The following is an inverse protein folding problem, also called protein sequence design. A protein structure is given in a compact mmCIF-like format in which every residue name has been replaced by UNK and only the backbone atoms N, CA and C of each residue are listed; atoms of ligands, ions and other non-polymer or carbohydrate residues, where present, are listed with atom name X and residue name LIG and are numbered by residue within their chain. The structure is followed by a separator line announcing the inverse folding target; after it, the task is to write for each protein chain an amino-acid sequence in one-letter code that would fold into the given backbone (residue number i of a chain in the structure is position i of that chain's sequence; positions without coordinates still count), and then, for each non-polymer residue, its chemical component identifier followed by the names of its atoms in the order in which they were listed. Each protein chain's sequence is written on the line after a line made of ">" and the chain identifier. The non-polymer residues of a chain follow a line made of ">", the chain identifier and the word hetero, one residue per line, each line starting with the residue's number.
data_IF_367399179994
#
_entry.id   IF_367399179994
#
_cell.length_a   1.000
_cell.length_b   1.000
_cell.length_c   1.000
_cell.angle_alpha   90.00
_cell.angle_beta   90.00
_cell.angle_gamma   90.00
#
_symmetry.space_group_name_H-M   'P 1'
#
loop_
_entity.id
_entity.type
_entity.pdbx_description
1 polymer ?
#
# COMPACT_ATOMS: atom_id res chain seq x y z
N UNK A 1 -60.76 36.52 10.48
CA UNK A 1 -59.67 35.71 10.74
C UNK A 1 -59.79 34.40 10.86
N UNK A 2 -59.18 33.52 10.46
CA UNK A 2 -58.32 32.20 10.92
C UNK A 2 -57.59 32.02 9.41
N UNK A 3 -56.17 31.97 10.11
CA UNK A 3 -55.15 31.37 9.28
C UNK A 3 -55.28 30.27 8.62
N UNK A 4 -54.73 29.91 7.15
CA UNK A 4 -54.71 28.98 6.79
C UNK A 4 -53.21 28.60 6.67
N UNK A 5 -52.69 27.39 7.05
CA UNK A 5 -51.33 27.02 7.60
C UNK A 5 -50.70 27.47 6.02
N UNK A 6 -49.18 27.72 5.70
CA UNK A 6 -48.01 27.76 4.55
C UNK A 6 -47.42 26.17 4.91
N UNK A 7 -47.91 25.47 3.78
CA UNK A 7 -47.44 24.10 3.73
C UNK A 7 -46.12 24.64 3.29
N UNK A 8 -44.80 24.55 4.07
CA UNK A 8 -43.16 24.79 4.04
C UNK A 8 -42.74 22.81 2.99
N UNK A 9 -43.30 23.17 1.86
CA UNK A 9 -43.30 22.39 1.33
C UNK A 9 -41.19 22.23 1.02
N UNK A 10 -40.63 21.64 1.38
CA UNK A 10 -39.16 21.72 0.69
C UNK A 10 -39.34 21.69 -0.30
N UNK A 11 -38.59 22.37 -1.15
CA UNK A 11 -38.38 22.36 -2.61
C UNK A 11 -37.48 20.94 -2.89
N UNK A 12 -37.74 20.10 -3.63
CA UNK A 12 -36.86 19.07 -4.24
C UNK A 12 -35.28 19.58 -4.33
N UNK A 13 -35.46 20.72 -4.96
CA UNK A 13 -34.17 21.23 -5.31
C UNK A 13 -33.01 22.10 -3.88
N UNK A 14 -34.17 22.71 -3.11
CA UNK A 14 -33.44 22.87 -1.96
C UNK A 14 -33.17 21.50 -0.88
N UNK A 15 -33.93 21.03 -0.96
CA UNK A 15 -33.70 19.55 -0.21
C UNK A 15 -32.13 18.69 -1.00
N UNK A 16 -31.90 18.81 -1.87
CA UNK A 16 -30.67 17.90 -2.37
C UNK A 16 -29.57 19.07 -2.48
N UNK A 17 -29.74 20.27 -2.31
CA UNK A 17 -28.86 21.02 -2.04
C UNK A 17 -28.43 21.23 -0.47
N UNK A 18 -29.40 21.17 0.04
CA UNK A 18 -29.04 20.81 1.95
C UNK A 18 -28.19 19.74 2.07
N UNK A 19 -28.85 18.46 1.71
CA UNK A 19 -28.39 17.32 1.73
C UNK A 19 -27.18 16.78 0.75
N UNK A 20 -26.77 17.87 -0.06
CA UNK A 20 -25.57 17.44 -0.48
C UNK A 20 -24.51 18.74 -0.35
N UNK A 21 -24.92 19.56 0.54
CA UNK A 21 -24.11 20.03 1.40
C UNK A 21 -23.49 19.46 2.97
N UNK A 22 -24.83 19.35 3.40
CA UNK A 22 -24.42 18.18 4.50
C UNK A 22 -23.25 17.02 4.46
N UNK A 23 -23.39 16.46 3.65
CA UNK A 23 -22.75 15.09 2.50
C UNK A 23 -21.25 15.45 2.78
N UNK A 24 -21.55 16.80 1.97
CA UNK A 24 -19.76 17.15 1.45
C UNK A 24 -18.92 17.58 2.57
N UNK A 25 -19.87 18.57 3.78
CA UNK A 25 -19.37 18.52 4.94
C UNK A 25 -18.72 17.44 6.07
N UNK A 26 -19.64 16.54 6.03
CA UNK A 26 -19.15 15.27 6.62
C UNK A 26 -17.83 14.48 6.35
N UNK A 27 -18.08 15.06 5.06
CA UNK A 27 -16.19 14.24 4.30
C UNK A 27 -15.18 15.16 5.06
N UNK A 28 -14.28 14.28 5.65
CA UNK A 28 -12.77 14.78 5.38
C UNK A 28 -11.92 15.39 4.36
N UNK A 29 -11.58 16.34 3.97
CA UNK A 29 -10.23 16.34 2.80
C UNK A 29 -10.06 15.13 2.06
N UNK A 30 -9.40 14.37 2.62
CA UNK A 30 -8.90 12.63 2.33
C UNK A 30 -9.99 12.21 1.30
N UNK A 31 -11.17 12.03 2.08
CA UNK A 31 -12.60 11.49 1.39
C UNK A 31 -13.34 12.50 0.41
N UNK A 32 -13.32 13.57 0.16
CA UNK A 32 -13.62 14.29 -1.23
C UNK A 32 -12.64 14.04 -2.10
N UNK A 33 -11.75 14.16 -1.53
CA UNK A 33 -10.24 13.78 -3.17
C UNK A 33 -10.02 12.34 -3.44
N UNK A 34 -10.60 11.46 -2.73
CA UNK A 34 -10.90 9.94 -2.93
C UNK A 34 -12.02 9.65 -3.98
N UNK A 35 -13.28 10.39 -3.10
CA UNK A 35 -14.39 10.28 -4.43
C UNK A 35 -14.36 11.27 -5.94
N UNK A 36 -13.71 12.22 -5.93
CA UNK A 36 -13.14 12.33 -7.14
C UNK A 36 -12.31 12.06 -8.14
N UNK A 37 -11.70 10.84 -7.61
CA UNK A 37 -10.69 10.17 -7.83
C UNK A 37 -11.05 8.63 -7.76
N UNK A 38 -12.03 8.39 -8.44
CA UNK A 38 -12.36 6.46 -8.82
C UNK A 38 -11.68 5.85 -9.65
N UNK A 39 -10.94 6.79 -10.57
CA UNK A 39 -9.84 6.33 -11.37
C UNK A 39 -8.59 5.62 -11.02
N UNK A 40 -8.29 4.77 -12.14
CA UNK A 40 -6.97 4.05 -11.67
C UNK A 40 -5.81 4.45 -11.00
N UNK A 41 -5.34 3.78 -9.90
CA UNK A 41 -4.03 4.52 -9.03
C UNK A 41 -3.10 3.79 -9.53
N UNK A 42 -1.94 4.23 -9.55
CA UNK A 42 -0.59 4.09 -9.66
C UNK A 42 0.06 3.92 -8.56
N UNK A 43 0.63 3.11 -8.58
CA UNK A 43 2.13 3.41 -6.73
C UNK A 43 3.60 3.41 -7.51
N UNK A 44 4.35 3.96 -7.23
CA UNK A 44 5.98 3.85 -7.41
C UNK A 44 6.91 4.40 -6.82
N UNK A 45 7.66 3.72 -6.39
CA UNK A 45 8.92 4.63 -5.97
C UNK A 45 9.47 5.47 -6.57
N UNK A 46 10.17 6.39 -5.22
CA UNK A 46 10.48 7.46 -6.21
C UNK A 46 11.49 8.31 -5.19
N UNK A 47 12.41 9.11 -5.81
CA UNK A 47 13.59 9.91 -4.76
C UNK A 47 13.22 11.31 -4.69
N UNK A 48 12.81 12.00 -3.82
CA UNK A 48 12.34 13.44 -3.51
C UNK A 48 13.66 14.31 -4.02
N UNK A 49 13.92 15.68 -4.08
CA UNK A 49 14.90 16.30 -4.42
C UNK A 49 15.82 16.60 -3.19
N UNK A 50 15.47 16.57 -2.01
CA UNK A 50 15.69 16.49 -0.91
C UNK A 50 17.17 15.01 -0.57
N UNK A 51 16.58 14.56 -1.59
CA UNK A 51 17.57 12.66 -1.57
C UNK A 51 16.71 12.07 -0.49
N UNK A 52 15.48 12.17 -0.02
CA UNK A 52 14.67 11.40 0.32
C UNK A 52 13.75 10.40 -0.34
N UNK A 53 13.83 8.77 0.25
CA UNK A 53 13.29 7.85 -0.43
C UNK A 53 11.40 7.69 -0.28
N UNK A 54 10.57 7.57 -0.95
CA UNK A 54 9.40 6.86 -0.59
C UNK A 54 8.58 6.24 -2.19
N UNK A 55 7.28 5.88 -1.27
CA UNK A 55 6.11 5.74 -2.50
C UNK A 55 5.42 6.74 -2.41
N UNK A 56 4.92 6.80 -3.40
CA UNK A 56 3.46 7.87 -3.95
C UNK A 56 2.92 6.82 -4.86
N UNK A 57 1.12 7.61 -4.26
CA UNK A 57 0.09 6.87 -5.67
C UNK A 57 0.04 7.52 -6.24
N UNK A 58 -0.21 7.89 -7.36
CA UNK A 58 -0.03 8.41 -8.54
C UNK A 58 -1.77 8.33 -8.96
N UNK A 59 -2.49 9.43 -9.61
CA UNK A 59 -3.69 9.24 -10.56
C UNK A 59 -3.22 9.24 -11.78
N UNK A 60 -4.38 8.70 -12.82
CA UNK A 60 -3.86 8.61 -14.58
C UNK A 60 -3.18 9.72 -14.36
N UNK A 61 -3.90 11.33 -14.62
CA UNK A 61 -3.11 12.07 -14.89
C UNK A 61 -1.94 13.00 -14.50
N UNK A 62 -0.90 12.12 -13.49
CA UNK A 62 0.00 12.19 -13.10
C UNK A 62 -0.15 13.03 -11.62
N UNK A 63 -1.42 13.24 -11.15
CA UNK A 63 -1.05 13.70 -9.79
C UNK A 63 -0.92 12.98 -8.84
N UNK A 64 0.07 13.66 -8.10
CA UNK A 64 -0.04 12.24 -6.43
C UNK A 64 -1.12 12.62 -5.62
N UNK A 65 -1.58 11.60 -5.59
CA UNK A 65 -2.21 12.18 -4.13
C UNK A 65 -1.89 11.47 -2.96
N UNK A 66 -0.97 10.45 -2.17
CA UNK A 66 -0.86 10.53 -1.30
C UNK A 66 1.23 9.63 -1.58
N UNK A 67 1.70 9.96 -0.24
CA UNK A 67 3.31 9.54 0.28
C UNK A 67 3.54 9.09 1.06
N UNK A 68 4.25 7.75 1.09
CA UNK A 68 4.51 7.40 2.02
C UNK A 68 6.23 7.10 2.03
N UNK A 69 7.18 7.92 3.43
CA UNK A 69 8.17 8.16 3.17
C UNK A 69 9.21 6.73 3.97
N UNK A 70 10.10 6.18 2.85
CA UNK A 70 10.80 4.72 2.88
C UNK A 70 12.44 4.99 3.32
N UNK A 71 12.97 4.02 4.13
CA UNK A 71 14.43 4.38 4.36
C UNK A 71 15.00 4.79 3.58
N UNK A 72 15.13 3.77 2.51
CA UNK A 72 15.94 3.55 1.20
C UNK A 72 14.94 3.57 0.05
N UNK A 73 15.76 3.51 -1.24
CA UNK A 73 15.31 2.93 -2.13
C UNK A 73 14.61 1.82 -2.07
N UNK A 74 13.72 1.83 -2.94
CA UNK A 74 12.57 0.52 -3.14
C UNK A 74 12.96 -0.04 -4.36
N UNK A 75 12.87 -1.22 -4.74
CA UNK A 75 13.01 -1.92 -6.38
C UNK A 75 11.57 -2.64 -6.38
N UNK A 76 10.43 -3.26 -6.00
CA UNK A 76 9.12 -3.89 -6.18
C UNK A 76 8.64 -3.39 -5.28
N UNK A 77 6.85 -3.90 -5.17
CA UNK A 77 5.80 -3.94 -4.33
C UNK A 77 4.94 -5.15 -4.55
N UNK A 78 4.41 -5.33 -3.55
CA UNK A 78 3.14 -6.54 -3.06
C UNK A 78 2.14 -5.78 -2.51
N UNK A 79 1.00 -5.61 -2.97
CA UNK A 79 -0.32 -5.81 -2.00
C UNK A 79 -1.11 -6.83 -2.11
N UNK A 80 -1.51 -6.72 -0.91
CA UNK A 80 -2.56 -8.06 -0.45
C UNK A 80 -4.24 -7.10 -1.07
N UNK A 81 -4.88 -8.21 -1.44
CA UNK A 81 -6.00 -7.85 -2.13
C UNK A 81 -7.16 -7.90 -1.00
N UNK A 82 -6.91 -8.80 -0.36
CA UNK A 82 -7.67 -9.48 0.98
C UNK A 82 -7.51 -8.38 2.36
N UNK A 83 -6.26 -7.67 2.47
CA UNK A 83 -5.83 -7.03 3.62
C UNK A 83 -5.43 -5.49 3.20
N UNK A 84 -5.44 -4.96 2.14
CA UNK A 84 -4.65 -3.82 2.05
C UNK A 84 -3.84 -3.36 1.72
N UNK A 85 -2.59 -4.17 2.82
CA UNK A 85 -1.67 -4.09 2.91
C UNK A 85 -0.54 -4.25 2.17
N UNK A 86 0.73 -3.34 2.04
CA UNK A 86 1.33 -3.36 0.69
C UNK A 86 2.79 -3.28 1.35
N UNK A 87 3.75 -4.06 0.61
CA UNK A 87 4.76 -4.41 1.06
C UNK A 87 5.74 -3.69 -0.53
N UNK A 88 6.76 -2.99 0.30
CA UNK A 88 7.93 -2.06 -0.53
C UNK A 88 9.08 -2.76 -0.07
N UNK A 89 9.90 -3.81 -1.02
CA UNK A 89 10.91 -4.07 -1.10
C UNK A 89 12.22 -3.05 -1.29
N UNK A 90 12.94 -3.31 -0.37
CA UNK A 90 14.79 -2.23 -0.65
C UNK A 90 15.42 -2.99 -2.30
N UNK A 91 15.81 -2.12 -2.97
CA UNK A 91 16.67 -2.58 -3.66
C UNK A 91 17.77 -2.87 -3.53
N UNK A 92 18.70 -4.19 -4.08
CA UNK A 92 20.14 -3.70 -3.53
C UNK A 92 21.47 -2.56 -3.57
N UNK A 93 21.92 -1.97 -2.59
CA UNK A 93 21.96 -3.26 -1.35
C UNK A 93 21.17 -3.31 -0.22
N UNK A 94 20.08 -2.88 -0.07
CA UNK A 94 19.15 -2.59 0.88
C UNK A 94 18.83 -4.13 1.68
N UNK A 95 18.35 -4.21 2.35
CA UNK A 95 18.65 -5.36 2.98
C UNK A 95 16.89 -5.46 4.01
N UNK A 96 15.68 -4.69 3.71
CA UNK A 96 14.82 -4.32 4.76
C UNK A 96 13.58 -5.03 3.18
N UNK A 97 12.41 -4.73 3.99
CA UNK A 97 10.92 -4.62 2.98
C UNK A 97 10.24 -3.83 4.02
N UNK A 98 9.33 -2.67 3.33
CA UNK A 98 8.57 -1.94 4.45
C UNK A 98 6.97 -2.60 4.26
N UNK A 99 6.35 -2.88 4.98
CA UNK A 99 5.27 -3.15 4.91
C UNK A 99 4.20 -1.67 5.51
N UNK A 100 3.26 -1.39 4.88
CA UNK A 100 2.40 0.08 5.15
C UNK A 100 0.84 -0.15 4.92
N UNK A 101 0.48 0.63 4.88
CA UNK A 101 -1.29 0.59 4.81
C UNK A 101 -1.12 1.71 4.13
N UNK A 102 -1.72 1.82 3.02
CA UNK A 102 -2.00 3.08 1.95
C UNK A 102 -2.95 3.98 2.67
N UNK A 103 -4.12 3.50 3.32
CA UNK A 103 -5.18 4.43 3.87
C UNK A 103 -4.30 5.28 5.24
N UNK A 104 -2.89 4.79 5.54
CA UNK A 104 -2.53 5.13 6.77
C UNK A 104 -3.18 4.78 8.38
N UNK A 105 -4.02 3.48 7.58
CA UNK A 105 -5.03 2.94 9.41
C UNK A 105 -3.92 2.31 10.19
N UNK A 106 -2.64 1.78 9.55
CA UNK A 106 -1.64 1.07 10.50
C UNK A 106 -0.63 1.70 10.21
N UNK A 107 0.21 1.87 11.31
CA UNK A 107 1.87 2.43 11.59
C UNK A 107 3.09 1.68 10.44
N UNK A 108 3.51 2.02 10.11
CA UNK A 108 4.44 0.64 8.71
C UNK A 108 5.72 0.32 9.36
N UNK A 109 5.64 -1.23 9.20
CA UNK A 109 6.50 -1.97 9.67
C UNK A 109 7.68 -2.03 9.17
N UNK A 110 8.86 -2.09 9.58
CA UNK A 110 10.20 -2.65 8.68
C UNK A 110 11.15 -3.71 8.90
N UNK A 111 10.78 -4.89 8.28
CA UNK A 111 11.37 -6.02 8.58
C UNK A 111 13.02 -5.85 7.68
N UNK A 112 14.12 -6.84 8.20
CA UNK A 112 14.93 -6.64 8.09
C UNK A 112 15.78 -8.27 7.75
N UNK A 113 16.35 -9.06 6.06
CA UNK A 113 16.68 -10.16 6.13
C UNK A 113 17.75 -10.54 7.02
N UNK A 114 17.20 -12.08 7.71
CA UNK A 114 19.01 -12.44 8.45
C UNK A 114 20.10 -11.77 7.74
N UNK A 115 21.18 -12.30 8.62
CA UNK A 115 22.22 -12.29 8.32
C UNK A 115 22.95 -13.06 7.35
N UNK A 116 23.72 -12.30 6.36
CA UNK A 116 24.11 -13.21 5.24
C UNK A 116 22.59 -13.53 3.55
N UNK A 117 21.67 -13.03 4.36
CA UNK A 117 20.76 -12.86 4.06
C UNK A 117 19.87 -11.63 2.52
N UNK A 118 19.93 -11.71 1.34
CA UNK A 118 19.35 -9.96 1.02
C UNK A 118 18.47 -10.35 0.19
N UNK A 119 17.06 -9.33 0.54
CA UNK A 119 16.22 -9.41 -0.87
C UNK A 119 16.11 -9.00 -2.01
N UNK A 120 16.08 -9.73 -3.51
CA UNK A 120 16.04 -9.81 -4.39
C UNK A 120 15.30 -8.86 -5.12
N UNK A 121 14.36 -8.11 -4.17
CA UNK A 121 13.32 -7.20 -4.15
C UNK A 121 11.85 -7.01 -4.56
N UNK A 122 11.61 -8.29 -4.94
CA UNK A 122 10.13 -8.67 -5.28
C UNK A 122 9.68 -9.80 -4.05
N UNK A 123 8.02 -9.92 -4.27
CA UNK A 123 7.50 -10.66 -3.17
C UNK A 123 6.08 -10.72 -3.79
N UNK A 124 5.31 -11.67 -3.29
CA UNK A 124 3.94 -11.94 -3.68
C UNK A 124 2.91 -12.20 -2.20
N UNK A 125 1.67 -11.76 -2.03
CA UNK A 125 1.04 -12.32 -0.71
C UNK A 125 0.59 -13.68 -1.17
N UNK A 126 0.14 -14.89 -0.15
CA UNK A 126 -0.86 -15.36 -0.73
C UNK A 126 -2.34 -15.17 -0.73
N UNK A 127 -3.40 -15.86 -1.65
CA UNK A 127 -4.83 -15.38 -1.73
C UNK A 127 -5.42 -14.62 -0.78
N UNK A 128 -5.35 -15.08 0.86
CA UNK A 128 -5.97 -14.81 1.72
C UNK A 128 -5.24 -13.69 2.15
N UNK A 129 -3.80 -13.26 2.19
CA UNK A 129 -3.00 -12.46 2.43
C UNK A 129 -2.36 -12.96 3.91
N UNK A 130 -2.71 -13.94 4.48
CA UNK A 130 -1.78 -14.12 5.31
C UNK A 130 -0.48 -15.01 5.69
N UNK A 131 0.43 -14.76 4.48
CA UNK A 131 2.24 -15.15 4.17
C UNK A 131 2.02 -14.36 3.16
N UNK A 132 3.73 -13.65 3.42
CA UNK A 132 4.16 -12.91 2.56
C UNK A 132 4.88 -13.63 2.08
N UNK A 133 5.35 -14.12 0.80
CA UNK A 133 6.23 -14.71 0.18
C UNK A 133 7.18 -13.52 -0.50
N UNK A 134 8.80 -13.74 -0.24
CA UNK A 134 9.37 -12.71 -0.56
C UNK A 134 11.11 -13.65 -1.17
N UNK A 135 11.31 -12.83 -2.69
CA UNK A 135 12.60 -13.53 -3.10
C UNK A 135 14.01 -12.83 -2.36
N UNK A 136 14.76 -13.83 -2.28
CA UNK A 136 16.07 -13.60 -1.14
C UNK A 136 16.88 -14.68 -1.86
N UNK A 137 18.26 -14.34 -1.58
CA UNK A 137 19.50 -15.00 -1.57
C UNK A 137 19.41 -15.45 -0.60
N UNK A 138 19.84 -16.45 -0.43
CA UNK A 138 21.18 -17.73 0.22
C UNK A 138 22.76 -17.38 0.03
N UNK A 139 23.31 -16.55 0.57
CA UNK A 139 24.60 -16.35 0.15
C UNK A 139 25.49 -17.76 0.64
N UNK A 140 25.53 -17.93 1.30
CA UNK A 140 26.56 -19.58 1.70
C UNK A 140 26.05 -20.34 1.05
N UNK A 141 24.81 -20.98 1.06
CA UNK A 141 24.11 -21.84 0.07
C UNK A 141 25.02 -21.65 -1.33
N UNK A 142 24.67 -20.53 -1.91
CA UNK A 142 24.96 -19.51 -3.33
C UNK A 142 23.70 -20.45 -4.14
N UNK A 143 22.39 -19.76 -3.84
CA UNK A 143 20.76 -20.22 -4.35
C UNK A 143 20.52 -18.86 -3.71
N UNK A 144 18.87 -19.29 -4.29
CA UNK A 144 17.74 -18.24 -4.43
C UNK A 144 16.68 -19.00 -3.65
N UNK A 145 16.04 -18.41 -2.94
CA UNK A 145 15.19 -19.05 -1.98
C UNK A 145 13.95 -17.95 -1.56
N UNK A 146 12.44 -19.08 -1.13
CA UNK A 146 11.93 -18.00 -1.22
C UNK A 146 11.25 -17.94 0.28
N UNK A 147 11.45 -16.89 1.25
CA UNK A 147 11.47 -17.29 2.48
C UNK A 147 9.79 -16.40 2.48
N UNK A 148 8.90 -16.96 3.81
CA UNK A 148 7.90 -17.00 4.14
C UNK A 148 7.68 -15.93 5.23
N UNK A 149 6.78 -14.85 5.28
CA UNK A 149 6.40 -14.18 6.45
C UNK A 149 5.34 -14.27 6.92
N UNK A 150 4.84 -14.64 8.42
CA UNK A 150 3.25 -14.35 8.69
C UNK A 150 2.98 -13.06 8.82
N UNK A 151 2.47 -12.35 7.83
CA UNK A 151 1.63 -11.13 7.76
C UNK A 151 0.47 -11.02 8.45
N UNK A 152 -0.06 -11.70 9.62
CA UNK A 152 -0.58 -11.81 10.24
C UNK A 152 -0.28 -11.56 12.11
N UNK A 153 1.37 -11.61 11.99
CA UNK A 153 1.67 -12.07 13.33
C UNK A 153 3.09 -10.92 12.86
N UNK A 154 3.21 -9.59 12.53
CA UNK A 154 3.82 -8.50 12.68
C UNK A 154 5.50 -9.29 11.00
N UNK A 155 4.62 -9.87 10.06
CA UNK A 155 5.95 -10.21 9.24
C UNK A 155 7.07 -11.04 10.13
N UNK A 156 6.89 -11.92 11.11
CA UNK A 156 7.64 -12.75 11.38
C UNK A 156 8.35 -13.63 10.43
N UNK A 157 9.38 -14.09 10.10
CA UNK A 157 10.04 -15.18 9.21
C UNK A 157 9.46 -16.34 10.04
N UNK A 158 8.73 -17.31 8.84
CA UNK A 158 8.53 -18.58 9.04
C UNK A 158 8.68 -19.84 8.75
N UNK A 159 9.66 -19.29 7.83
CA UNK A 159 10.46 -20.82 6.94
C UNK A 159 10.38 -20.31 5.87
N UNK A 160 11.03 -20.88 4.54
CA UNK A 160 11.66 -20.83 3.35
C UNK A 160 11.79 -21.89 2.58
N UNK A 161 11.66 -21.77 1.20
CA UNK A 161 12.01 -23.03 0.06
C UNK A 161 12.76 -22.63 -0.83
N UNK A 162 13.68 -23.56 -1.39
CA UNK A 162 14.23 -23.55 -2.45
C UNK A 162 13.56 -23.52 -3.61
N UNK A 163 14.77 -22.25 -4.56
CA UNK A 163 14.01 -21.58 -5.79
C UNK A 163 14.30 -22.45 -6.75
N UNK A 164 15.38 -23.17 -6.62
CA UNK A 164 16.29 -24.46 -7.83
C UNK A 164 17.29 -23.46 -8.29
N UNK A 165 18.03 -22.51 -8.31
CA UNK A 165 18.97 -21.78 -8.79
C UNK A 165 19.27 -20.46 -7.82
N UNK A 166 20.39 -19.43 -8.88
CA UNK A 166 20.64 -18.48 -8.28
C UNK A 166 19.93 -16.91 -9.14
N UNK A 167 19.62 -15.95 -8.11
CA UNK A 167 19.37 -14.68 -8.56
C UNK A 167 17.22 -14.87 -8.98
N UNK A 168 16.84 -15.65 -7.88
CA UNK A 168 15.23 -15.79 -8.01
C UNK A 168 14.52 -14.49 -8.32
N UNK A 169 14.04 -13.57 -9.09
CA UNK A 169 14.19 -12.31 -9.50
C UNK A 169 12.69 -11.86 -9.02
N UNK A 170 11.39 -12.48 -9.95
CA UNK A 170 10.20 -12.60 -9.40
C UNK A 170 9.28 -13.24 -9.53
N UNK A 171 8.01 -13.55 -8.76
CA UNK A 171 6.98 -14.50 -8.37
C UNK A 171 5.58 -13.81 -8.46
N UNK A 172 4.97 -14.94 -9.12
CA UNK A 172 3.40 -14.77 -8.72
C UNK A 172 2.48 -16.05 -7.52
N UNK A 173 1.52 -15.97 -7.40
CA UNK A 173 0.95 -16.80 -6.32
C UNK A 173 -0.55 -16.57 -7.34
#
# INVERSE_FOLDING_TARGET
>A
MISGARRTLIDRRSFIKAAGVSFLTALAPRSLYALERTDAVFASAFRARDGSYGIATVSEGGGIIDRVTLPARAHGMATSRATGMTVAFARRPGTFFMAFDPGGHREPIVMHTPENRHFYGHGQFSPDGSILYASENDFDGNRGVIGLYDARNGFIRIGEYDAHGVGTHDMTV
#
